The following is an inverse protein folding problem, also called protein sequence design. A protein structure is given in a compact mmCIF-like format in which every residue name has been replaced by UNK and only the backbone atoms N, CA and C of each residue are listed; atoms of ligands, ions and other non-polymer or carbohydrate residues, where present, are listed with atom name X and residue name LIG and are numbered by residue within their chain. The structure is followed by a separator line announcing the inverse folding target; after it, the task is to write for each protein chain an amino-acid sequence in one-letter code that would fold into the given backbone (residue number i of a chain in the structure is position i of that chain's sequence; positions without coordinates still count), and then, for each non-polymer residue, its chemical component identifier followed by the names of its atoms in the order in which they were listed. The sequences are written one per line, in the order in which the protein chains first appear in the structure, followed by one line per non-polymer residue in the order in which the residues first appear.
data_IF_238857138386
#
_entry.id   IF_238857138386
#
_cell.length_a   1.000
_cell.length_b   1.000
_cell.length_c   1.000
_cell.angle_alpha   90.00
_cell.angle_beta   90.00
_cell.angle_gamma   90.00
#
_symmetry.space_group_name_H-M   'P 1'
#
loop_
_entity.id
_entity.type
_entity.pdbx_description
1 polymer ?
#
# COMPACT_ATOMS: atom_id res chain seq x y z
N UNK A 1 19.84 11.65 22.08
CA UNK A 1 19.14 10.95 23.35
C UNK A 1 19.00 9.27 23.02
N UNK A 2 19.36 8.21 23.59
CA UNK A 2 18.68 7.09 23.39
C UNK A 2 17.53 7.03 23.26
N UNK A 3 17.04 5.95 21.80
CA UNK A 3 15.47 6.24 22.26
C UNK A 3 15.34 4.47 22.52
N UNK A 4 15.93 4.01 23.03
CA UNK A 4 16.00 2.72 23.75
C UNK A 4 14.65 2.53 25.08
N UNK A 5 14.56 3.58 25.66
CA UNK A 5 13.82 3.99 26.43
C UNK A 5 12.09 3.70 26.16
N UNK A 6 11.45 3.97 24.86
CA UNK A 6 10.18 4.06 25.42
C UNK A 6 9.26 2.28 25.13
N UNK A 7 10.17 1.76 25.36
CA UNK A 7 8.66 0.26 25.88
C UNK A 7 9.34 -0.70 26.59
N UNK A 8 10.43 -0.38 28.37
CA UNK A 8 10.78 -0.39 28.96
C UNK A 8 9.72 -0.56 30.07
N UNK A 9 8.70 -0.25 29.94
CA UNK A 9 7.34 -0.21 30.69
C UNK A 9 6.39 -0.62 30.32
N UNK A 10 5.25 -1.05 31.04
CA UNK A 10 3.90 -1.36 30.71
C UNK A 10 3.19 -0.07 29.94
N UNK A 11 2.99 -0.36 28.44
CA UNK A 11 2.17 0.64 27.79
C UNK A 11 0.54 0.14 27.71
N UNK A 12 0.07 1.32 27.88
CA UNK A 12 -1.47 1.33 27.47
C UNK A 12 -1.58 2.14 26.29
N UNK A 13 -2.80 1.77 25.30
CA UNK A 13 -3.31 2.88 24.21
C UNK A 13 -4.76 2.37 24.75
N UNK A 14 -5.64 3.75 24.14
CA UNK A 14 -6.87 3.49 24.13
C UNK A 14 -7.33 3.62 22.46
N UNK A 15 -8.13 2.98 22.23
CA UNK A 15 -8.61 2.82 20.75
C UNK A 15 -9.69 4.09 20.44
N UNK A 16 -9.51 4.89 19.75
CA UNK A 16 -10.65 5.72 19.25
C UNK A 16 -11.19 5.81 17.62
N UNK A 17 -11.94 6.54 17.46
CA UNK A 17 -12.84 6.60 15.77
C UNK A 17 -11.52 6.11 14.85
N UNK A 18 -10.25 6.62 14.91
CA UNK A 18 -9.83 6.23 13.54
C UNK A 18 -8.83 4.60 13.81
N UNK A 19 -9.02 4.25 15.11
CA UNK A 19 -8.62 2.67 15.23
C UNK A 19 -10.33 1.44 15.30
N UNK A 20 -11.16 2.02 14.91
CA UNK A 20 -12.34 1.01 15.24
C UNK A 20 -12.01 0.23 13.51
N UNK A 21 -12.64 -1.17 14.43
CA UNK A 21 -12.81 -2.13 13.24
C UNK A 21 -11.30 -2.68 12.76
N UNK A 22 -10.21 -2.28 13.40
CA UNK A 22 -9.09 -2.31 13.11
C UNK A 22 -8.42 -3.89 13.38
N UNK A 23 -7.48 -4.37 12.62
CA UNK A 23 -7.37 -5.61 13.79
C UNK A 23 -5.89 -5.23 14.68
N UNK A 24 -5.63 -6.05 15.54
CA UNK A 24 -4.47 -5.64 16.55
C UNK A 24 -3.47 -5.57 15.94
N UNK A 25 -2.99 -6.68 15.01
CA UNK A 25 -1.61 -6.81 14.73
C UNK A 25 -1.52 -5.85 14.07
N UNK A 26 -2.30 -5.21 12.85
CA UNK A 26 -2.28 -4.09 12.33
C UNK A 26 -1.82 -3.09 13.34
N UNK A 27 -2.57 -2.54 14.32
CA UNK A 27 -2.83 -1.28 15.20
C UNK A 27 -1.40 -1.59 16.09
N UNK A 28 -0.74 -2.35 16.49
CA UNK A 28 0.80 -2.65 17.02
C UNK A 28 1.72 -2.53 16.30
N UNK A 29 1.13 -3.11 14.68
CA UNK A 29 2.73 -2.82 13.94
C UNK A 29 2.54 -0.78 13.96
N UNK A 30 1.86 -0.39 13.60
CA UNK A 30 1.57 1.24 13.80
C UNK A 30 2.32 2.18 14.91
N UNK A 31 2.07 0.80 16.08
CA UNK A 31 2.32 2.05 17.56
C UNK A 31 3.49 1.55 17.81
N UNK A 32 3.78 0.26 17.79
CA UNK A 32 5.49 -0.39 18.27
C UNK A 32 6.50 -0.49 16.85
N UNK A 33 6.96 0.92 16.52
CA UNK A 33 7.76 1.56 15.17
C UNK A 33 8.91 0.75 15.39
N UNK A 34 9.94 -0.17 14.75
CA UNK A 34 10.67 -0.80 15.13
C UNK A 34 11.08 -2.00 15.83
N UNK A 35 9.82 -2.61 16.12
CA UNK A 35 9.41 -4.17 16.78
C UNK A 35 9.32 -4.73 15.79
N UNK A 36 9.96 -5.62 15.56
CA UNK A 36 10.13 -6.76 14.08
C UNK A 36 8.41 -7.32 14.39
N UNK A 37 8.06 -7.61 13.15
CA UNK A 37 6.15 -8.14 12.86
C UNK A 37 6.02 -9.75 13.99
N UNK A 38 7.60 -10.59 13.68
CA UNK A 38 7.32 -11.76 14.30
C UNK A 38 7.25 -11.48 15.89
N UNK A 39 7.84 -10.86 16.75
CA UNK A 39 8.56 -10.37 18.02
C UNK A 39 6.68 -9.71 18.52
N UNK A 40 6.09 -8.94 17.32
CA UNK A 40 4.58 -8.80 17.84
C UNK A 40 3.47 -9.59 17.57
N UNK A 41 3.68 -10.66 16.86
CA UNK A 41 3.24 -12.10 16.79
C UNK A 41 3.49 -12.74 17.89
N UNK A 42 4.62 -13.05 18.65
CA UNK A 42 5.27 -13.61 19.48
C UNK A 42 4.17 -13.02 20.96
N UNK A 43 4.43 -11.59 21.25
CA UNK A 43 3.64 -10.92 21.98
C UNK A 43 2.17 -11.05 22.57
N UNK A 44 1.37 -11.35 21.31
CA UNK A 44 0.31 -11.38 21.51
C UNK A 44 -0.01 -13.05 21.54
N UNK A 45 0.69 -13.61 20.81
CA UNK A 45 0.28 -15.38 21.44
C UNK A 45 0.91 -15.35 22.45
N UNK A 46 1.63 -15.12 23.43
CA UNK A 46 2.11 -15.08 24.71
C UNK A 46 1.35 -14.64 25.58
N UNK A 47 0.30 -13.85 25.31
CA UNK A 47 -1.05 -12.96 26.08
C UNK A 47 -0.17 -11.71 26.71
N UNK A 48 1.14 -11.22 26.69
CA UNK A 48 1.77 -10.13 26.64
C UNK A 48 0.73 -8.70 26.21
N UNK A 49 0.29 -9.24 24.99
CA UNK A 49 -1.05 -7.92 24.69
C UNK A 49 -2.06 -8.37 25.02
N UNK A 50 -2.68 -7.73 26.12
CA UNK A 50 -4.04 -7.65 26.02
C UNK A 50 -5.20 -6.54 25.98
N UNK A 51 -6.59 -7.09 25.47
CA UNK A 51 -7.75 -6.20 25.22
C UNK A 51 -8.95 -6.27 26.34
N UNK A 52 -8.51 -5.46 27.01
CA UNK A 52 -9.90 -5.14 27.95
C UNK A 52 -9.72 -6.22 29.04
N UNK A 53 -8.21 -6.37 29.66
CA UNK A 53 -7.45 -7.81 30.33
C UNK A 53 -7.78 -8.79 29.71
N UNK A 54 -8.54 -9.42 28.39
CA UNK A 54 -8.54 -10.32 28.20
C UNK A 54 -7.43 -10.89 26.80
N UNK A 55 -7.23 -12.32 26.91
CA UNK A 55 -6.49 -12.66 25.50
C UNK A 55 -6.88 -12.67 24.41
N UNK A 56 -5.98 -12.14 23.03
CA UNK A 56 -6.76 -11.90 22.25
C UNK A 56 -5.89 -12.85 20.73
N UNK A 57 -6.41 -12.50 20.08
CA UNK A 57 -5.68 -13.07 18.55
C UNK A 57 -5.60 -12.42 17.84
N UNK A 58 -4.38 -12.17 17.09
CA UNK A 58 -3.45 -10.92 16.04
C UNK A 58 -4.86 -10.54 14.73
N UNK A 59 -5.96 -11.42 14.89
CA UNK A 59 -6.95 -11.05 14.06
C UNK A 59 -8.11 -9.93 14.83
N UNK A 60 -8.31 -10.16 15.81
CA UNK A 60 -8.99 -9.05 16.66
C UNK A 60 -9.39 -8.49 16.33
N UNK A 61 -10.63 -7.90 16.17
CA UNK A 61 -10.97 -6.46 15.86
C UNK A 61 -10.90 -5.59 17.10
N UNK A 62 -10.60 -4.37 16.91
CA UNK A 62 -10.23 -3.55 18.09
C UNK A 62 -11.99 -2.25 18.00
N UNK A 63 -12.31 -1.76 19.20
CA UNK A 63 -13.88 -0.95 19.24
C UNK A 63 -13.53 -0.11 20.10
N UNK A 64 -13.94 1.22 19.91
CA UNK A 64 -13.92 2.37 20.01
C UNK A 64 -13.83 2.07 21.65
N UNK A 65 -13.07 3.13 22.57
CA UNK A 65 -12.75 2.96 24.36
C UNK A 65 -12.27 1.33 24.60
N UNK A 66 -11.81 0.15 23.43
CA UNK A 66 -11.11 -0.73 24.10
C UNK A 66 -9.54 -0.31 24.70
N UNK A 67 -9.66 -0.97 25.79
CA UNK A 67 -7.82 -0.49 26.28
C UNK A 67 -6.91 -1.40 26.14
N UNK A 68 -6.34 -1.55 25.52
CA UNK A 68 -4.93 -2.44 24.96
C UNK A 68 -3.63 -2.20 25.84
N UNK A 69 -3.51 -3.33 26.75
CA UNK A 69 -2.13 -2.98 27.46
C UNK A 69 -1.16 -4.23 26.77
N UNK A 70 0.40 -3.41 26.34
CA UNK A 70 1.37 -4.05 26.05
C UNK A 70 2.38 -4.17 27.44
N UNK A 71 3.01 -5.20 27.43
CA UNK A 71 4.15 -6.37 28.36
C UNK A 71 4.87 -4.99 27.86
N UNK A 72 6.21 -4.57 28.96
CA UNK A 72 7.32 -4.44 28.79
C UNK A 72 7.98 -5.17 27.52
N UNK A 73 8.85 -4.66 26.37
CA UNK A 73 9.15 -5.10 25.08
C UNK A 73 10.67 -4.48 25.10
N UNK A 74 11.62 -5.63 25.88
CA UNK A 74 13.09 -5.43 25.60
C UNK A 74 13.73 -5.80 24.44
N UNK A 75 14.01 -4.54 23.36
CA UNK A 75 14.83 -5.00 22.23
C UNK A 75 15.25 -3.77 21.66
N UNK A 76 16.81 -3.97 21.12
CA UNK A 76 17.26 -3.30 20.72
C UNK A 76 16.90 -2.54 19.62
N UNK A 77 16.98 -1.61 19.58
CA UNK A 77 16.05 -0.88 18.20
C UNK A 77 17.66 -0.56 17.22
N UNK A 78 17.07 -1.13 15.97
CA UNK A 78 18.50 -0.76 15.44
C UNK A 78 17.37 0.65 14.31
N UNK A 79 17.91 1.49 14.42
CA UNK A 79 18.02 2.58 14.04
C UNK A 79 17.55 2.69 12.56
N UNK A 80 16.21 2.45 12.12
CA UNK A 80 15.58 2.50 10.70
C UNK A 80 14.65 3.38 10.80
N UNK A 81 15.41 4.63 11.84
CA UNK A 81 14.92 5.99 11.57
C UNK A 81 15.05 6.43 10.08
N UNK A 82 14.05 5.96 9.25
CA UNK A 82 13.49 6.89 7.65
C UNK A 82 14.40 8.31 7.78
N UNK A 83 15.10 8.83 6.81
CA UNK A 83 15.75 10.43 6.88
C UNK A 83 13.89 10.70 6.74
N UNK A 84 14.03 11.98 7.72
CA UNK A 84 12.77 13.09 7.38
C UNK A 84 12.78 13.39 6.11
N UNK A 85 11.98 13.39 6.32
CA UNK A 85 11.26 14.35 3.83
C UNK A 85 11.62 15.18 4.37
N UNK A 86 12.61 15.91 3.48
CA UNK A 86 12.49 17.83 3.21
C UNK A 86 11.32 18.75 2.95
N UNK A 87 11.32 19.39 3.88
CA UNK A 87 10.49 20.37 3.35
C UNK A 87 10.11 20.52 1.89
N UNK A 88 11.20 20.78 0.66
CA UNK A 88 10.80 20.85 -0.40
C UNK A 88 9.99 19.77 -0.73
N UNK A 89 10.49 18.38 -0.77
CA UNK A 89 10.19 17.41 -1.08
C UNK A 89 8.47 17.01 -0.56
N UNK A 90 8.31 17.54 0.44
CA UNK A 90 7.37 17.59 0.97
C UNK A 90 6.07 18.22 0.87
N UNK A 91 6.17 19.73 0.41
CA UNK A 91 5.80 20.74 -0.38
C UNK A 91 5.45 20.14 -1.49
N UNK A 92 6.55 19.62 -2.52
CA UNK A 92 6.16 19.41 -4.08
C UNK A 92 5.44 18.38 -3.73
N UNK A 93 5.30 17.31 -2.85
CA UNK A 93 3.96 16.88 -2.72
C UNK A 93 2.28 16.77 -2.56
N UNK A 94 3.01 17.82 -2.02
CA UNK A 94 1.54 18.34 -1.38
C UNK A 94 0.60 19.36 -2.80
N UNK A 95 1.47 19.72 -3.43
CA UNK A 95 1.09 20.86 -4.58
C UNK A 95 0.66 19.64 -5.76
N UNK A 96 0.77 18.73 -5.21
CA UNK A 96 -0.14 17.56 -6.52
C UNK A 96 -1.45 17.39 -6.20
N UNK A 97 -1.80 17.64 -5.06
CA UNK A 97 -3.24 16.91 -4.70
C UNK A 97 -4.09 18.24 -5.31
N UNK A 98 -5.20 17.54 -6.36
CA UNK A 98 -5.81 17.69 -7.43
C UNK A 98 -7.19 17.94 -6.82
N UNK A 99 -7.71 17.17 -5.92
CA UNK A 99 -8.46 16.91 -5.19
C UNK A 99 -8.57 17.09 -3.44
N UNK A 100 -9.55 17.50 -2.88
CA UNK A 100 -9.74 17.49 -1.13
C UNK A 100 -10.96 18.22 -0.85
N UNK A 101 -11.41 17.16 0.02
CA UNK A 101 -12.90 17.47 1.06
C UNK A 101 -12.32 17.47 2.28
N UNK A 102 -13.35 17.25 3.22
CA UNK A 102 -12.73 16.37 4.48
C UNK A 102 -12.77 15.02 4.73
N UNK A 103 -12.87 14.47 4.10
CA UNK A 103 -12.73 12.74 4.21
C UNK A 103 -11.93 12.46 3.06
N UNK A 104 -11.24 12.98 2.52
CA UNK A 104 -11.09 12.42 0.63
C UNK A 104 -9.66 13.10 0.18
N UNK A 105 -8.41 12.93 0.00
CA UNK A 105 -7.66 13.80 -0.62
C UNK A 105 -7.23 12.85 -2.00
N UNK A 106 -7.03 13.50 -3.44
CA UNK A 106 -6.44 12.81 -4.27
C UNK A 106 -5.42 13.50 -4.77
N UNK A 107 -4.43 12.40 -5.36
CA UNK A 107 -3.05 13.22 -5.30
C UNK A 107 -2.26 12.55 -7.15
N UNK A 108 -1.97 13.83 -7.92
CA UNK A 108 -1.78 13.04 -9.05
C UNK A 108 0.25 12.77 -8.29
N UNK A 109 0.28 11.39 -8.46
CA UNK A 109 1.88 10.90 -8.01
C UNK A 109 2.66 10.90 -9.40
N UNK A 110 3.77 11.80 -8.90
CA UNK A 110 5.04 11.48 -10.03
C UNK A 110 5.24 10.06 -10.13
N UNK A 111 6.03 9.83 -11.42
CA UNK A 111 6.88 8.76 -11.23
C UNK A 111 7.77 9.00 -10.68
N UNK A 112 8.84 7.52 -10.11
CA UNK A 112 9.86 7.72 -8.85
C UNK A 112 9.49 7.36 -7.68
N UNK A 113 8.35 7.61 -7.69
CA UNK A 113 7.61 7.53 -5.87
C UNK A 113 7.40 6.70 -5.99
N UNK A 114 7.51 5.84 -4.57
CA UNK A 114 6.53 4.86 -4.41
C UNK A 114 5.18 5.23 -3.52
N UNK A 115 4.37 4.85 -3.20
CA UNK A 115 3.04 5.33 -2.42
C UNK A 115 3.34 5.43 -0.58
N UNK A 116 4.06 4.20 -0.43
CA UNK A 116 4.98 4.32 0.95
C UNK A 116 6.28 4.00 1.10
N UNK A 117 6.72 4.61 2.43
CA UNK A 117 8.37 3.73 2.05
C UNK A 117 8.45 2.85 3.06
N UNK A 118 9.78 1.84 2.98
CA UNK A 118 10.11 0.48 3.47
C UNK A 118 11.36 -0.27 2.53
N UNK A 119 11.17 -1.12 2.79
CA UNK A 119 12.98 -1.62 2.59
C UNK A 119 13.45 -1.25 1.23
N UNK A 120 14.64 -0.43 1.68
CA UNK A 120 15.42 0.55 1.05
C UNK A 120 14.58 1.56 0.29
N UNK A 121 13.98 2.56 0.83
CA UNK A 121 12.96 3.49 0.62
C UNK A 121 12.85 4.01 1.45
N UNK A 122 13.51 4.98 1.83
CA UNK A 122 13.80 6.01 2.98
C UNK A 122 11.90 6.76 3.61
N UNK A 123 11.21 6.67 2.65
CA UNK A 123 9.93 7.55 2.46
C UNK A 123 9.04 7.61 0.90
N UNK A 124 7.87 7.78 1.03
CA UNK A 124 6.96 7.82 0.12
C UNK A 124 5.95 8.84 -0.11
N UNK A 125 4.99 8.41 -0.77
CA UNK A 125 3.83 9.37 -1.07
C UNK A 125 3.18 10.08 0.59
N UNK A 126 2.85 9.02 0.88
CA UNK A 126 1.98 9.38 2.08
C UNK A 126 3.11 9.83 3.17
N UNK A 127 4.26 8.95 3.61
CA UNK A 127 4.92 10.09 4.26
C UNK A 127 5.21 11.25 4.42
N UNK A 128 5.39 11.96 3.00
CA UNK A 128 5.68 13.39 2.62
C UNK A 128 4.42 14.05 2.87
N UNK A 129 3.25 13.55 2.39
CA UNK A 129 1.97 14.30 2.47
C UNK A 129 1.42 14.46 4.26
N UNK A 130 2.20 13.42 5.13
CA UNK A 130 2.06 13.68 6.24
C UNK A 130 3.10 14.18 6.86
N UNK A 131 4.18 14.88 6.16
CA UNK A 131 5.06 15.91 6.86
C UNK A 131 4.75 17.04 6.21
N UNK A 132 4.22 17.17 5.50
CA UNK A 132 3.41 18.82 4.61
C UNK A 132 2.15 18.89 5.55
N UNK A 133 1.30 18.13 5.93
CA UNK A 133 0.25 19.00 6.53
C UNK A 133 0.24 18.48 7.88
N UNK A 134 1.12 18.06 8.29
CA UNK A 134 0.95 17.51 9.89
C UNK A 134 -0.33 16.91 10.42
N UNK A 135 -0.70 16.51 9.72
CA UNK A 135 -1.65 15.06 9.80
C UNK A 135 -1.28 14.16 10.11
N UNK A 136 -1.52 13.54 11.67
CA UNK A 136 -1.54 12.26 11.87
C UNK A 136 -2.01 11.37 11.49
N UNK A 137 -2.99 10.94 11.02
CA UNK A 137 -4.43 10.32 9.98
C UNK A 137 -4.30 10.93 8.65
N UNK A 138 -3.63 10.03 7.76
CA UNK A 138 -3.68 9.93 6.41
C UNK A 138 -3.31 8.42 5.83
N UNK A 139 -4.58 7.97 5.20
CA UNK A 139 -4.07 5.79 4.83
C UNK A 139 -4.20 6.36 3.34
N UNK A 140 -3.80 5.25 2.61
CA UNK A 140 -3.99 4.65 1.31
C UNK A 140 -5.26 4.45 1.03
N UNK A 141 -5.79 4.62 0.22
CA UNK A 141 -6.70 3.68 -0.05
C UNK A 141 -5.93 2.66 -0.72
N UNK A 142 -5.46 2.77 -1.98
CA UNK A 142 -4.66 1.75 -2.71
C UNK A 142 -3.29 2.23 -3.01
N UNK A 143 -3.03 1.35 -3.98
CA UNK A 143 -1.46 1.92 -4.55
C UNK A 143 -1.50 1.67 -5.78
N UNK A 144 -0.08 2.29 -6.51
CA UNK A 144 0.51 2.43 -7.69
C UNK A 144 1.93 1.82 -7.53
N UNK A 145 2.40 1.47 -8.88
CA UNK A 145 3.81 1.11 -8.54
C UNK A 145 4.07 2.10 -8.98
N UNK A 146 5.67 2.25 -8.16
CA UNK A 146 6.55 3.54 -7.73
C UNK A 146 6.78 4.20 -9.15
N UNK A 147 7.00 3.58 -10.44
CA UNK A 147 7.77 4.21 -11.79
C UNK A 147 6.08 4.56 -12.74
N UNK A 148 5.17 3.87 -11.40
CA UNK A 148 3.79 4.39 -12.86
C UNK A 148 3.11 5.97 -11.61
N UNK A 149 2.69 6.40 -12.54
CA UNK A 149 2.30 7.88 -12.21
C UNK A 149 1.03 7.92 -12.21
N UNK A 150 -0.19 9.36 -11.76
CA UNK A 150 -1.34 9.07 -11.94
C UNK A 150 -2.23 9.07 -10.20
N UNK A 151 -3.09 8.99 -10.19
CA UNK A 151 -4.15 9.35 -9.13
C UNK A 151 -4.11 8.00 -8.53
N UNK A 152 -3.96 9.28 -7.27
CA UNK A 152 -3.42 8.08 -5.74
C UNK A 152 -4.96 8.86 -4.72
N UNK A 153 -5.95 7.86 -4.46
CA UNK A 153 -7.04 8.10 -3.30
C UNK A 153 -5.99 8.31 -1.81
N UNK A 154 -6.35 9.03 -1.40
CA UNK A 154 -5.97 8.88 0.23
C UNK A 154 -6.82 9.08 1.36
N UNK A 155 -7.21 8.26 2.04
CA UNK A 155 -8.28 8.95 3.10
C UNK A 155 -7.96 9.70 4.25
N UNK A 156 -8.73 10.79 4.64
CA UNK A 156 -8.21 11.83 6.49
C UNK A 156 -9.49 10.84 6.89
N UNK A 157 -10.33 10.01 6.99
CA UNK A 157 -10.97 9.50 8.31
C UNK A 157 -11.14 7.90 7.46
N UNK A 158 -10.95 7.19 8.74
CA UNK A 158 -11.64 5.45 8.73
C UNK A 158 -12.43 5.18 8.07
N UNK A 159 -13.64 5.85 8.48
CA UNK A 159 -14.90 5.16 7.81
C UNK A 159 -14.67 5.41 6.20
N UNK A 160 -14.35 6.72 5.61
CA UNK A 160 -13.89 6.75 4.49
C UNK A 160 -12.84 6.10 3.66
N UNK A 161 -12.05 5.66 4.70
CA UNK A 161 -10.87 4.69 4.04
C UNK A 161 -11.78 3.24 3.85
N UNK A 162 -12.32 2.72 4.62
CA UNK A 162 -13.24 1.57 4.67
C UNK A 162 -13.97 1.42 3.78
N UNK A 163 -14.83 2.34 3.41
CA UNK A 163 -16.09 2.33 2.38
C UNK A 163 -15.50 2.18 1.21
N UNK A 164 -14.22 2.99 0.99
CA UNK A 164 -13.57 3.00 -0.37
C UNK A 164 -13.39 1.75 -0.92
N UNK A 165 -12.27 0.96 0.09
CA UNK A 165 -11.16 -0.26 -0.01
C UNK A 165 -12.21 -0.96 -0.42
N UNK A 166 -14.02 -1.24 0.50
CA UNK A 166 -15.30 -1.94 -0.11
C UNK A 166 -15.35 -1.76 -1.18
N UNK A 167 -15.47 -0.90 -1.90
CA UNK A 167 -15.81 -0.24 -3.37
C UNK A 167 -15.02 -0.69 -4.23
N UNK A 168 -13.57 -0.80 -3.58
CA UNK A 168 -12.98 -1.36 -4.77
C UNK A 168 -12.65 -2.50 -4.71
N UNK A 169 -12.98 -3.79 -3.69
CA UNK A 169 -13.10 -4.44 -3.18
C UNK A 169 -14.59 -5.33 -4.34
N UNK A 170 -15.41 -4.83 -4.17
CA UNK A 170 -16.44 -5.06 -4.88
C UNK A 170 -16.68 -4.59 -6.58
N UNK A 171 -15.67 -3.85 -7.11
CA UNK A 171 -15.16 -3.52 -8.57
C UNK A 171 -16.00 -2.42 -8.72
N UNK A 172 -16.57 -1.37 -7.54
CA UNK A 172 -17.40 -0.40 -7.48
C UNK A 172 -16.62 0.91 -8.37
N UNK A 173 -15.33 1.02 -7.89
CA UNK A 173 -14.45 2.07 -8.60
C UNK A 173 -13.54 1.11 -9.59
N UNK A 174 -13.67 1.95 -10.87
CA UNK A 174 -12.96 1.40 -12.34
C UNK A 174 -11.78 2.22 -12.26
N UNK A 175 -10.57 1.35 -12.00
CA UNK A 175 -9.25 1.86 -12.45
C UNK A 175 -9.19 2.18 -14.19
N UNK A 176 -8.13 3.02 -14.62
CA UNK A 176 -8.07 3.16 -16.18
C UNK A 176 -6.74 3.98 -15.77
N UNK A 177 -5.74 2.89 -16.75
CA UNK A 177 -4.33 3.35 -16.90
C UNK A 177 -3.81 3.11 -18.26
N UNK A 178 -3.35 4.52 -18.65
CA UNK A 178 -2.52 4.69 -20.54
C UNK A 178 -1.50 4.17 -19.90
N UNK A 179 -1.03 3.44 -21.08
CA UNK A 179 0.35 2.40 -21.09
C UNK A 179 0.72 2.45 -22.85
N UNK A 180 1.58 2.70 -22.81
CA UNK A 180 2.03 2.22 -24.72
C UNK A 180 3.11 1.48 -24.63
N UNK A 181 2.28 0.21 -25.36
CA UNK A 181 3.04 -1.17 -25.54
C UNK A 181 3.90 -1.20 -26.71
N UNK A 182 5.26 -1.71 -26.96
CA UNK A 182 5.90 -2.46 -28.13
C UNK A 182 5.28 -2.65 -29.10
N UNK A 183 5.09 -2.88 -30.35
CA UNK A 183 4.48 -2.99 -31.45
C UNK A 183 3.07 -3.36 -31.36
N UNK A 184 2.45 -3.05 -32.35
CA UNK A 184 0.74 -3.16 -32.93
C UNK A 184 -0.13 -4.43 -32.40
N UNK A 185 -1.00 -3.76 -31.68
CA UNK A 185 -1.99 -4.68 -31.38
C UNK A 185 -3.00 -4.85 -32.49
N UNK A 186 -3.07 -6.13 -32.01
CA UNK A 186 -4.53 -6.30 -33.35
C UNK A 186 -5.26 -5.99 -33.33
N UNK A 187 -6.02 -6.55 -31.96
CA UNK A 187 -7.60 -6.58 -31.46
C UNK A 187 -7.79 -4.89 -30.78
N UNK A 188 -8.47 -4.25 -31.34
CA UNK A 188 -8.85 -3.34 -30.44
C UNK A 188 -9.77 -3.53 -29.31
N UNK A 189 -10.32 -4.57 -28.64
CA UNK A 189 -10.54 -5.00 -27.43
C UNK A 189 -9.95 -6.31 -26.81
N UNK A 190 -9.25 -6.25 -25.47
CA UNK A 190 -8.99 -7.56 -25.21
C UNK A 190 -8.87 -7.93 -23.98
N UNK A 191 -9.23 -9.30 -23.54
CA UNK A 191 -9.53 -9.61 -22.23
C UNK A 191 -8.36 -10.87 -21.85
N UNK A 192 -7.50 -10.18 -20.71
CA UNK A 192 -6.01 -10.73 -20.64
C UNK A 192 -6.53 -11.34 -19.47
N UNK A 193 -6.65 -12.64 -19.86
CA UNK A 193 -6.90 -13.73 -18.71
C UNK A 193 -6.03 -14.48 -17.97
N UNK A 194 -5.11 -14.19 -17.49
CA UNK A 194 -3.65 -14.82 -16.95
C UNK A 194 -3.13 -14.91 -15.61
N UNK A 195 -3.07 -15.95 -14.68
CA UNK A 195 -3.05 -15.87 -13.25
C UNK A 195 -1.50 -15.16 -12.74
N UNK A 196 -1.51 -14.43 -11.58
CA UNK A 196 -0.21 -13.82 -11.98
C UNK A 196 0.44 -14.38 -9.96
N UNK A 197 1.82 -14.70 -10.22
CA UNK A 197 2.09 -15.76 -9.27
C UNK A 197 3.35 -14.60 -8.94
N UNK A 198 3.82 -14.48 -7.80
CA UNK A 198 4.98 -13.48 -7.37
C UNK A 198 5.58 -14.23 -6.16
N UNK A 199 7.01 -14.61 -7.00
CA UNK A 199 8.53 -15.23 -6.09
C UNK A 199 9.46 -14.36 -5.70
N UNK A 200 10.20 -14.88 -4.87
CA UNK A 200 11.56 -14.30 -4.67
C UNK A 200 13.11 -14.51 -5.12
N UNK A 201 13.86 -13.79 -5.64
CA UNK A 201 15.22 -14.90 -6.69
C UNK A 201 15.96 -15.23 -5.00
N UNK A 202 16.61 -16.08 -5.34
CA UNK A 202 17.80 -15.86 -4.09
C UNK A 202 18.49 -15.00 -3.73
N UNK A 203 18.58 -13.61 -4.40
CA UNK A 203 19.05 -12.39 -4.37
C UNK A 203 18.14 -11.34 -3.11
N UNK A 204 16.90 -12.29 -2.83
CA UNK A 204 16.08 -11.58 -2.05
C UNK A 204 14.74 -10.11 -3.68
N UNK A 205 15.11 -10.47 -4.44
CA UNK A 205 14.51 -9.47 -5.80
C UNK A 205 12.97 -10.42 -5.95
N UNK A 206 12.01 -9.16 -5.52
CA UNK A 206 10.60 -9.86 -6.26
C UNK A 206 10.33 -9.71 -7.01
N UNK A 207 9.94 -10.69 -7.84
CA UNK A 207 9.22 -10.80 -9.36
C UNK A 207 7.91 -11.20 -9.49
N UNK A 208 7.11 -11.15 -10.36
CA UNK A 208 5.89 -11.69 -10.96
C UNK A 208 5.88 -12.35 -12.38
N UNK A 209 5.40 -13.19 -12.01
CA UNK A 209 5.16 -13.82 -13.61
C UNK A 209 4.23 -14.47 -13.89
N UNK A 210 3.10 -14.97 -15.40
CA UNK A 210 1.90 -15.29 -15.39
C UNK A 210 2.47 -17.24 -14.72
N UNK A 211 1.73 -17.33 -13.68
CA UNK A 211 1.75 -19.10 -13.30
C UNK A 211 -0.06 -19.92 -13.27
N UNK A 212 -0.38 -20.50 -14.66
CA UNK A 212 -1.72 -21.27 -14.37
C UNK A 212 -1.93 -22.02 -12.72
N UNK A 213 -0.47 -22.33 -12.55
CA UNK A 213 -0.85 -23.50 -10.86
C UNK A 213 -0.89 -22.50 -9.87
N UNK A 214 0.10 -21.79 -9.65
CA UNK A 214 0.01 -21.19 -8.47
C UNK A 214 0.00 -19.88 -8.38
N UNK A 215 -0.35 -19.08 -9.81
CA UNK A 215 -0.76 -17.88 -9.76
C UNK A 215 -2.07 -17.52 -9.16
N UNK A 216 -2.71 -16.28 -8.94
CA UNK A 216 -3.68 -15.88 -7.85
C UNK A 216 -4.14 -15.20 -9.23
N UNK A 217 -5.66 -15.22 -9.49
CA UNK A 217 -6.80 -14.82 -10.88
C UNK A 217 -6.41 -13.50 -10.82
N UNK A 218 -5.96 -12.92 -11.73
CA UNK A 218 -5.86 -11.83 -12.42
C UNK A 218 -6.36 -11.38 -14.26
N UNK A 219 -7.47 -10.49 -13.92
CA UNK A 219 -7.70 -10.25 -15.39
C UNK A 219 -7.64 -8.71 -15.45
N UNK A 220 -7.25 -8.38 -16.87
CA UNK A 220 -6.89 -7.11 -17.42
C UNK A 220 -7.84 -6.83 -18.79
N UNK A 221 -8.65 -5.69 -19.15
CA UNK A 221 -9.08 -5.29 -20.32
C UNK A 221 -8.50 -4.61 -21.27
N UNK A 222 -7.91 -4.76 -21.89
CA UNK A 222 -7.29 -3.98 -22.78
C UNK A 222 -8.43 -3.19 -24.00
N UNK A 223 -8.10 -1.89 -24.69
CA UNK A 223 -8.77 -0.76 -25.46
C UNK A 223 -7.29 -0.70 -26.25
N UNK A 224 -7.61 -0.44 -26.91
CA UNK A 224 -6.69 0.07 -28.00
C UNK A 224 -7.23 1.70 -28.34
N UNK A 225 -6.03 2.45 -28.11
CA UNK A 225 -6.38 3.76 -28.59
C UNK A 225 -5.52 4.88 -29.77
N UNK A 226 -4.62 4.02 -30.27
CA UNK A 226 -3.97 4.59 -31.00
C UNK A 226 -2.76 3.34 -31.17
N UNK A 227 -2.73 2.98 -32.40
CA UNK A 227 -1.48 2.29 -33.21
C UNK A 227 -0.30 3.22 -34.06
N UNK A 228 0.77 3.39 -33.20
CA UNK A 228 1.83 4.02 -34.09
C UNK A 228 3.09 3.00 -34.91
N UNK A 229 3.89 3.07 -35.55
CA UNK A 229 4.72 2.39 -36.45
C UNK A 229 5.49 1.03 -35.49
N UNK A 230 5.59 1.27 -34.50
CA UNK A 230 6.25 0.50 -33.52
C UNK A 230 5.28 0.35 -31.90
N UNK A 231 4.88 1.03 -31.80
CA UNK A 231 3.88 0.76 -30.24
C UNK A 231 2.17 1.28 -30.28
N UNK A 232 1.71 0.59 -29.32
CA UNK A 232 0.36 1.16 -29.51
C UNK A 232 0.20 1.72 -28.11
N UNK A 233 -1.15 2.73 -28.20
CA UNK A 233 -1.23 3.09 -26.56
C UNK A 233 -2.65 2.68 -26.45
N UNK A 234 -2.39 1.91 -25.27
CA UNK A 234 -3.58 1.01 -24.70
C UNK A 234 -3.98 1.85 -23.49
N UNK A 235 -5.57 1.84 -23.16
CA UNK A 235 -6.38 1.74 -22.07
C UNK A 235 -6.43 0.55 -21.39
N UNK A 236 -5.60 0.39 -20.08
CA UNK A 236 -5.84 -0.89 -19.78
C UNK A 236 -6.57 -0.96 -18.03
N UNK A 237 -7.61 -1.31 -18.22
CA UNK A 237 -8.67 -1.18 -17.04
C UNK A 237 -8.52 -2.50 -16.19
N UNK A 238 -7.52 -3.15 -15.23
CA UNK A 238 -7.85 -4.05 -14.37
C UNK A 238 -8.74 -4.39 -13.51
N UNK A 239 -9.31 -5.60 -13.44
CA UNK A 239 -10.12 -5.91 -13.20
C UNK A 239 -9.69 -6.78 -11.48
N UNK A 240 -8.58 -6.83 -11.23
CA UNK A 240 -8.11 -7.26 -9.85
C UNK A 240 -6.66 -6.29 -9.81
N UNK A 241 -6.58 -6.36 -8.57
CA UNK A 241 -4.98 -5.34 -8.10
C UNK A 241 -3.50 -5.75 -7.69
N UNK A 242 -3.21 -7.18 -8.35
CA UNK A 242 -1.94 -7.83 -8.27
C UNK A 242 -0.64 -6.92 -8.66
N UNK A 243 0.07 -7.23 -7.82
CA UNK A 243 1.77 -6.29 -8.06
C UNK A 243 1.77 -6.51 -9.52
N UNK A 244 2.74 -5.67 -10.36
CA UNK A 244 3.27 -5.38 -11.73
C UNK A 244 2.20 -6.24 -12.66
N UNK A 245 0.30 -6.10 -12.79
CA UNK A 245 -0.24 -6.65 -12.93
C UNK A 245 -0.40 -6.24 -14.69
N UNK A 246 -0.72 -5.07 -15.36
CA UNK A 246 -0.87 -4.34 -16.63
C UNK A 246 0.84 -5.17 -17.14
N UNK A 247 1.91 -4.63 -16.67
CA UNK A 247 3.13 -5.07 -17.18
C UNK A 247 3.40 -6.35 -17.71
N UNK A 248 3.34 -7.25 -16.86
CA UNK A 248 3.05 -8.24 -16.56
C UNK A 248 2.15 -8.86 -17.88
N UNK A 249 0.79 -8.35 -18.08
CA UNK A 249 -0.06 -9.23 -18.90
C UNK A 249 0.57 -8.94 -20.40
N UNK A 250 1.14 -7.18 -20.43
CA UNK A 250 0.92 -6.94 -21.26
C UNK A 250 2.50 -7.86 -22.16
N UNK A 251 3.48 -7.59 -21.41
CA UNK A 251 4.58 -9.07 -21.83
C UNK A 251 3.85 -10.31 -21.78
N UNK A 252 3.00 -11.19 -21.64
CA UNK A 252 2.50 -12.43 -21.63
C UNK A 252 2.10 -12.47 -23.16
N UNK A 253 1.49 -11.35 -23.70
CA UNK A 253 0.94 -11.35 -25.02
C UNK A 253 1.86 -11.00 -25.98
N UNK A 254 3.08 -10.38 -25.63
CA UNK A 254 3.50 -10.37 -26.87
C UNK A 254 4.10 -8.91 -26.69
N UNK A 255 3.37 -7.79 -26.45
CA UNK A 255 3.31 -6.71 -26.18
C UNK A 255 3.87 -6.12 -24.47
N UNK A 256 4.99 -5.62 -24.49
CA UNK A 256 5.69 -5.39 -23.42
C UNK A 256 5.42 -3.52 -23.01
N UNK A 257 5.65 -3.03 -22.06
CA UNK A 257 5.40 -1.59 -22.03
C UNK A 257 6.45 -0.85 -22.04
N UNK A 258 6.56 0.17 -23.15
CA UNK A 258 7.73 0.50 -23.58
C UNK A 258 8.71 1.49 -22.28
N UNK A 259 9.73 1.30 -22.32
CA UNK A 259 10.37 1.46 -20.73
C UNK A 259 10.63 0.49 -19.58
N UNK A 260 9.89 -0.79 -20.13
CA UNK A 260 9.74 -1.29 -18.62
C UNK A 260 10.88 -2.75 -18.76
#
# INVERSE_FOLDING_TARGET
MNSTQQWQNVTWFEVDEHQDGQRIDNFLFSRLKGVPKSRIYRLIREGQVRVNKKRIKAETKLAIGDQIRVAPIRYEQKDESAAPVSDKVAQGLLARVIYEDEGLMVVNKPSGIAVHGGSGVAYGLIEGLRAATGKKYLELIHRIDRDTSGLVMISKKRSVLKTLQDMLREHKIKKTYAAVVKGQVSLDKQLIDAPLHRYELANGERRVCVSPKEGKESKTQWNVQERFMHATLVYASPLSGRTHQIRVHGLSIGHPLVGD
#
